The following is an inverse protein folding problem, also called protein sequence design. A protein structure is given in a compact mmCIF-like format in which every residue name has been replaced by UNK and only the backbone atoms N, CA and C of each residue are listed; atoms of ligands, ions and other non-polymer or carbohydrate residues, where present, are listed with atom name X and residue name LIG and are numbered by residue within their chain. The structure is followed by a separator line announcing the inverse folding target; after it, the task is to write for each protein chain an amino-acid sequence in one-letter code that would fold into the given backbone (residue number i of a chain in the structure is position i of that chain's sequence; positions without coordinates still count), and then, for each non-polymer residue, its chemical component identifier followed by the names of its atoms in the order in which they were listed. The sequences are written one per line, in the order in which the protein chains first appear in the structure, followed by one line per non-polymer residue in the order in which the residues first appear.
data_IF_537631876016
#
_entry.id   IF_537631876016
#
_cell.length_a   1.000
_cell.length_b   1.000
_cell.length_c   1.000
_cell.angle_alpha   90.00
_cell.angle_beta   90.00
_cell.angle_gamma   90.00
#
_symmetry.space_group_name_H-M   'P 1'
#
loop_
_entity.id
_entity.type
_entity.pdbx_description
1 polymer ?
#
# COMPACT_ATOMS: atom_id res chain seq x y z
N UNK A 1 -6.82 14.17 -20.86
CA UNK A 1 -6.34 14.61 -19.80
C UNK A 1 -6.46 15.17 -18.55
N UNK A 2 -7.68 14.15 -17.99
CA UNK A 2 -8.52 14.59 -16.70
C UNK A 2 -8.02 14.23 -15.46
N UNK A 3 -7.64 15.39 -14.65
CA UNK A 3 -6.82 15.53 -13.52
C UNK A 3 -7.60 14.03 -12.69
N UNK A 4 -6.85 13.33 -12.06
CA UNK A 4 -7.04 11.96 -11.55
C UNK A 4 -7.73 12.51 -9.65
N UNK A 5 -7.81 13.94 -9.49
CA UNK A 5 -7.88 14.72 -8.36
C UNK A 5 -9.43 14.51 -7.15
N UNK A 6 -10.22 14.08 -7.62
CA UNK A 6 -11.57 13.90 -7.01
C UNK A 6 -12.06 12.37 -6.67
N UNK A 7 -11.25 11.37 -7.05
CA UNK A 7 -11.24 10.19 -6.65
C UNK A 7 -10.00 9.69 -5.84
N UNK A 8 -9.19 10.44 -4.93
CA UNK A 8 -8.13 9.47 -4.49
C UNK A 8 -8.30 8.88 -3.18
N UNK A 9 -7.93 7.51 -3.14
CA UNK A 9 -7.58 7.26 -2.11
C UNK A 9 -5.48 6.99 -1.62
N UNK A 10 -5.74 7.55 -0.45
CA UNK A 10 -4.37 8.08 -0.10
C UNK A 10 -3.87 7.22 0.12
N UNK A 11 -2.44 7.44 -0.36
CA UNK A 11 -1.41 6.33 -0.19
C UNK A 11 -1.32 6.02 1.40
N UNK A 12 -0.78 4.84 2.25
CA UNK A 12 -0.89 4.70 3.52
C UNK A 12 0.77 4.51 3.58
N UNK A 13 1.76 5.34 2.27
CA UNK A 13 3.27 5.57 2.70
C UNK A 13 2.79 6.38 3.73
N UNK A 14 4.42 5.89 4.70
CA UNK A 14 5.07 6.92 5.60
C UNK A 14 6.55 7.11 5.13
N UNK A 15 7.04 6.97 3.93
CA UNK A 15 8.42 7.27 3.28
C UNK A 15 9.18 6.12 4.15
N UNK A 16 8.76 5.38 4.54
CA UNK A 16 9.88 4.40 5.15
C UNK A 16 10.12 2.60 4.10
N UNK A 17 10.95 2.88 3.42
CA UNK A 17 11.44 1.69 2.49
C UNK A 17 11.90 0.31 2.99
N UNK A 18 11.42 0.29 4.26
CA UNK A 18 12.26 -1.48 4.69
C UNK A 18 11.32 -2.34 4.72
N UNK A 19 11.35 -3.28 4.47
CA UNK A 19 10.57 -5.05 4.47
C UNK A 19 10.88 -5.62 6.36
N UNK A 20 10.38 -6.46 6.23
CA UNK A 20 9.98 -7.24 7.32
C UNK A 20 11.18 -7.65 7.13
N UNK A 21 11.38 -8.84 8.09
CA UNK A 21 12.42 -10.31 8.51
C UNK A 21 12.20 -10.93 6.95
N UNK A 22 10.93 -11.09 6.72
CA UNK A 22 10.26 -12.11 5.71
C UNK A 22 10.26 -11.85 4.55
N UNK A 23 10.30 -10.50 4.23
CA UNK A 23 10.70 -9.70 3.17
C UNK A 23 9.20 -9.46 2.59
N UNK A 24 8.13 -10.09 3.22
CA UNK A 24 6.70 -9.81 2.52
C UNK A 24 6.01 -8.65 2.60
N UNK A 25 6.59 -7.72 3.85
CA UNK A 25 5.63 -6.50 4.08
C UNK A 25 6.63 -5.30 4.53
N UNK A 26 6.42 -4.48 4.24
CA UNK A 26 7.00 -3.20 4.36
C UNK A 26 6.59 -2.54 6.19
N UNK A 27 7.31 -2.63 6.36
CA UNK A 27 7.18 -2.22 8.00
C UNK A 27 6.86 -0.42 8.32
N UNK A 28 6.96 0.20 7.30
CA UNK A 28 5.94 1.50 7.02
C UNK A 28 4.16 1.39 6.91
N UNK A 29 4.25 0.89 5.92
CA UNK A 29 2.37 0.68 5.55
C UNK A 29 2.41 -0.24 5.17
N UNK A 30 3.05 -1.45 5.64
CA UNK A 30 2.43 -2.89 5.57
C UNK A 30 2.05 -3.40 3.97
N UNK A 31 2.34 -2.50 2.92
CA UNK A 31 2.34 -2.87 1.73
C UNK A 31 2.54 -4.12 1.23
N UNK A 32 2.75 -4.96 0.39
CA UNK A 32 3.75 -6.00 -0.35
C UNK A 32 4.99 -5.13 -1.18
N UNK A 33 5.81 -5.88 -1.80
CA UNK A 33 6.16 -4.97 -2.63
C UNK A 33 5.41 -4.63 -4.20
N UNK A 34 4.71 -5.45 -3.98
CA UNK A 34 3.62 -5.94 -5.52
C UNK A 34 2.72 -4.68 -5.32
N UNK A 35 2.06 -4.89 -4.31
CA UNK A 35 0.99 -3.89 -4.07
C UNK A 35 1.33 -1.85 -4.37
N UNK A 36 3.06 -2.20 -3.80
CA UNK A 36 3.58 -0.85 -3.64
C UNK A 36 3.79 -0.20 -4.92
N UNK A 37 4.79 -1.46 -5.70
CA UNK A 37 4.90 -1.74 -7.41
C UNK A 37 3.44 -0.40 -8.31
N UNK A 38 2.08 -1.81 -8.14
CA UNK A 38 1.22 -1.25 -8.34
C UNK A 38 0.04 -0.34 -8.33
N UNK A 39 0.78 0.29 -7.14
CA UNK A 39 -0.50 1.56 -6.75
C UNK A 39 -1.06 2.19 -7.35
N UNK A 40 0.11 2.87 -8.47
CA UNK A 40 -0.89 4.18 -9.36
C UNK A 40 -1.42 3.34 -10.43
N UNK A 41 -1.29 2.35 -11.10
CA UNK A 41 -2.07 1.77 -11.86
C UNK A 41 -3.65 0.77 -11.35
N UNK A 42 -3.31 0.76 -9.96
CA UNK A 42 -5.07 0.19 -9.35
C UNK A 42 -5.90 1.14 -9.32
N UNK A 43 -6.88 0.46 -9.60
CA UNK A 43 -8.31 1.42 -9.40
C UNK A 43 -8.51 1.69 -7.75
N UNK A 44 -9.27 2.48 -7.51
CA UNK A 44 -9.84 2.60 -6.11
C UNK A 44 -10.38 1.76 -5.71
N UNK A 45 -10.88 0.59 -6.08
CA UNK A 45 -11.87 -0.15 -4.91
C UNK A 45 -10.62 -1.31 -4.86
N UNK A 46 -9.59 -1.52 -5.83
CA UNK A 46 -8.23 -2.32 -5.41
C UNK A 46 -7.89 -1.35 -4.33
N UNK A 47 -7.35 -0.24 -4.45
CA UNK A 47 -6.73 0.54 -3.29
C UNK A 47 -7.11 0.46 -1.93
N UNK A 48 -8.70 0.59 -1.67
CA UNK A 48 -9.61 0.67 -0.78
C UNK A 48 -9.52 -1.03 0.02
N UNK A 49 -9.91 -2.04 -0.97
CA UNK A 49 -9.32 -3.39 -0.31
C UNK A 49 -7.92 -3.68 0.12
N UNK A 50 -6.62 -3.24 -0.45
CA UNK A 50 -5.46 -2.91 0.29
C UNK A 50 -5.60 -2.75 1.73
N UNK A 51 -5.91 -1.35 1.40
CA UNK A 51 -5.99 -0.80 2.75
C UNK A 51 -6.93 -1.23 4.02
N UNK A 52 -8.05 -1.73 3.48
CA UNK A 52 -9.06 -2.70 4.40
C UNK A 52 -7.93 -3.79 5.29
N UNK A 53 -7.29 -4.64 4.24
CA UNK A 53 -6.47 -5.79 4.82
C UNK A 53 -5.27 -5.17 5.67
N UNK A 54 -4.64 -3.94 5.63
CA UNK A 54 -3.98 -3.63 6.35
C UNK A 54 -3.52 -3.71 7.51
N UNK A 55 -4.56 -3.49 8.58
CA UNK A 55 -4.46 -4.26 9.57
C UNK A 55 -4.58 -5.02 10.38
N UNK A 56 -4.93 -5.69 9.58
CA UNK A 56 -4.73 -7.56 9.34
C UNK A 56 -3.86 -8.00 9.27
N UNK A 57 -2.32 -6.77 9.05
CA UNK A 57 -1.35 -7.64 8.32
C UNK A 57 -0.42 -7.41 9.68
N UNK A 58 0.36 -8.65 10.01
CA UNK A 58 1.53 -8.76 11.11
C UNK A 58 2.79 -8.33 10.47
N UNK A 59 3.59 -7.64 11.20
CA UNK A 59 4.96 -7.50 10.85
C UNK A 59 5.69 -8.46 11.70
N UNK A 60 7.07 -9.15 11.14
CA UNK A 60 7.78 -9.68 12.10
C UNK A 60 8.98 -8.87 11.88
N UNK A 61 9.61 -8.68 12.90
CA UNK A 61 11.29 -8.27 13.00
C UNK A 61 11.61 -9.14 14.16
#
# INVERSE_FOLDING_TARGET
MTYDFFENVVSPCINICRYDDSGEYCIGCKRTPIEISKWFMMSNSEREQILSELPKREIIN
#
